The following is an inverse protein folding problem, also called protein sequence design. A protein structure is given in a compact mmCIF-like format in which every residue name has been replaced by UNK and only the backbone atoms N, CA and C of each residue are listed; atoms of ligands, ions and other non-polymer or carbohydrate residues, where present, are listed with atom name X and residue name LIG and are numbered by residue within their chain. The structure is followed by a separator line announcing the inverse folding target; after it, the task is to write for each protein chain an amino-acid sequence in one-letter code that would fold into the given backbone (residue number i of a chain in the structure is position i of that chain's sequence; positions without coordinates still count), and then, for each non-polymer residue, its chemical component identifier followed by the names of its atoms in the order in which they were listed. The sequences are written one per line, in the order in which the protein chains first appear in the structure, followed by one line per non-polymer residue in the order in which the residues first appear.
data_IF_918465328696
#
_entry.id   IF_918465328696
#
_cell.length_a   1.000
_cell.length_b   1.000
_cell.length_c   1.000
_cell.angle_alpha   90.00
_cell.angle_beta   90.00
_cell.angle_gamma   90.00
#
_symmetry.space_group_name_H-M   'P 1'
#
loop_
_entity.id
_entity.type
_entity.pdbx_description
1 polymer ?
#
# COMPACT_ATOMS: atom_id res chain seq x y z
N UNK A 1 -7.86 -8.20 9.26
CA UNK A 1 -6.92 -7.31 8.48
C UNK A 1 -8.14 -6.74 7.57
N UNK A 2 -8.46 -5.07 8.35
CA UNK A 2 -9.37 -4.12 7.96
C UNK A 2 -9.16 -4.01 6.53
N UNK A 3 -8.79 -3.94 5.75
CA UNK A 3 -8.69 -4.08 4.18
C UNK A 3 -9.33 -5.06 3.40
N UNK A 4 -9.68 -6.15 4.18
CA UNK A 4 -9.72 -7.37 3.94
C UNK A 4 -11.42 -7.44 4.20
N UNK A 5 -12.08 -7.19 5.54
CA UNK A 5 -12.70 -6.87 5.60
C UNK A 5 -13.78 -5.63 5.33
N UNK A 6 -12.78 -4.78 4.72
CA UNK A 6 -13.56 -3.24 4.31
C UNK A 6 -13.72 -2.33 5.20
N UNK A 7 -13.30 -2.34 6.20
CA UNK A 7 -13.42 -2.15 7.47
C UNK A 7 -13.07 -0.79 7.73
N UNK A 8 -14.35 0.36 7.50
CA UNK A 8 -13.90 1.96 6.36
C UNK A 8 -13.10 3.07 8.10
N UNK A 9 -13.71 2.43 9.33
CA UNK A 9 -13.60 3.21 10.43
C UNK A 9 -12.54 2.83 10.90
N UNK A 10 -12.03 0.74 10.77
CA UNK A 10 -10.38 1.08 11.22
C UNK A 10 -9.15 1.60 10.48
N UNK A 11 -9.68 1.30 9.21
CA UNK A 11 -8.85 2.20 7.92
C UNK A 11 -8.41 3.67 8.37
N UNK A 12 -9.98 4.48 8.42
CA UNK A 12 -9.88 5.81 8.77
C UNK A 12 -8.75 6.33 9.82
N UNK A 13 -9.15 5.24 11.03
CA UNK A 13 -8.00 5.29 12.19
C UNK A 13 -6.65 5.41 12.15
N UNK A 14 -6.29 4.43 11.07
CA UNK A 14 -4.68 4.36 10.72
C UNK A 14 -4.20 5.26 9.59
N UNK A 15 -5.54 5.84 8.88
CA UNK A 15 -5.05 6.60 7.71
C UNK A 15 -5.55 7.57 7.14
N UNK A 16 -4.62 8.94 7.36
CA UNK A 16 -4.89 10.08 7.41
C UNK A 16 -5.95 10.62 6.07
N UNK A 17 -7.01 11.10 6.14
CA UNK A 17 -7.96 11.31 4.46
C UNK A 17 -7.20 12.18 3.53
N UNK A 18 -6.49 12.89 4.07
CA UNK A 18 -5.81 13.49 2.96
C UNK A 18 -4.01 13.24 2.94
N UNK A 19 -3.41 12.00 3.26
CA UNK A 19 -2.64 11.72 3.08
C UNK A 19 -2.29 11.37 1.79
N UNK A 20 -1.32 11.55 0.82
CA UNK A 20 -0.62 11.70 -0.52
C UNK A 20 -0.71 10.13 -0.27
N UNK A 21 -1.03 9.67 -1.98
CA UNK A 21 -0.54 8.17 -2.07
C UNK A 21 -0.13 8.39 -2.95
N UNK A 22 0.80 7.64 -3.70
CA UNK A 22 1.57 7.63 -5.36
C UNK A 22 1.76 5.89 -5.69
N UNK A 23 0.90 5.90 -6.55
CA UNK A 23 1.27 4.27 -7.44
C UNK A 23 2.00 5.00 -8.27
N UNK A 24 3.26 4.21 -8.64
CA UNK A 24 4.42 4.15 -9.57
C UNK A 24 4.82 2.85 -10.61
N UNK A 25 4.52 2.90 -11.60
CA UNK A 25 4.70 1.99 -12.89
C UNK A 25 5.03 2.55 -13.81
N UNK A 26 6.02 1.13 -14.27
CA UNK A 26 6.70 1.24 -15.56
C UNK A 26 5.91 0.72 -16.85
N UNK A 27 5.80 1.30 -17.95
CA UNK A 27 4.79 1.39 -18.79
C UNK A 27 5.39 2.09 -20.21
N UNK A 28 5.65 0.63 -21.05
CA UNK A 28 6.49 1.27 -22.50
C UNK A 28 7.72 1.65 -21.96
N UNK A 29 8.70 1.58 -20.92
CA UNK A 29 9.94 2.02 -20.54
C UNK A 29 9.76 3.11 -19.77
N UNK A 30 8.58 3.75 -19.76
CA UNK A 30 8.58 5.12 -18.99
C UNK A 30 7.79 4.47 -17.18
N UNK A 31 8.27 5.28 -16.66
CA UNK A 31 7.63 5.68 -15.48
C UNK A 31 6.65 6.35 -15.60
N UNK A 32 4.88 5.78 -14.81
CA UNK A 32 4.33 6.21 -14.77
C UNK A 32 3.62 6.78 -13.23
N UNK A 33 3.01 7.74 -12.98
CA UNK A 33 3.21 7.96 -11.58
C UNK A 33 1.85 8.64 -11.39
N UNK A 34 0.84 8.16 -10.51
CA UNK A 34 -0.40 8.65 -10.35
C UNK A 34 -0.60 8.77 -8.74
N UNK A 35 -1.25 10.11 -8.87
CA UNK A 35 -1.39 10.50 -7.20
C UNK A 35 -3.17 10.20 -6.77
N UNK A 36 -2.94 9.75 -5.52
CA UNK A 36 -4.66 9.81 -5.21
C UNK A 36 -4.10 10.09 -3.54
N UNK A 37 -5.67 10.10 -3.00
CA UNK A 37 -6.15 10.06 -1.94
C UNK A 37 -6.45 9.23 -1.23
N UNK A 38 -6.31 9.12 0.23
CA UNK A 38 -6.47 7.80 1.31
C UNK A 38 -8.58 7.68 0.80
N UNK A 39 -8.98 8.76 0.73
CA UNK A 39 -10.61 8.75 0.58
C UNK A 39 -10.81 7.98 -1.00
N UNK A 40 -10.37 8.36 -2.12
CA UNK A 40 -10.56 8.06 -3.24
C UNK A 40 -10.41 6.63 -3.01
N UNK A 41 -9.33 6.19 -2.72
CA UNK A 41 -8.61 4.35 -2.40
C UNK A 41 -9.77 3.72 -1.73
N UNK A 42 -10.08 4.01 -0.53
CA UNK A 42 -11.15 4.05 0.23
C UNK A 42 -12.54 3.44 -0.84
N UNK A 43 -12.50 4.66 -1.61
CA UNK A 43 -14.20 4.42 -2.10
C UNK A 43 -13.88 3.50 -3.19
N UNK A 44 -13.21 3.24 -3.73
CA UNK A 44 -12.39 2.11 -4.84
C UNK A 44 -12.43 0.73 -3.99
N UNK A 45 -11.98 0.56 -2.76
CA UNK A 45 -12.12 -0.70 -1.67
C UNK A 45 -13.96 -0.78 -1.54
N UNK A 46 -14.62 0.20 -1.11
CA UNK A 46 -15.92 -0.49 -0.43
C UNK A 46 -16.70 -0.29 -2.27
N UNK A 47 -16.61 -0.38 -3.01
CA UNK A 47 -17.41 -0.30 -4.33
C UNK A 47 -17.05 -1.71 -4.98
N UNK A 48 -15.85 -2.19 -4.85
CA UNK A 48 -15.69 -3.90 -5.57
C UNK A 48 -16.51 -4.37 -5.51
N UNK A 49 -16.83 -5.30 -6.01
CA UNK A 49 -17.71 -6.14 -5.78
C UNK A 49 -18.00 -7.49 -4.40
N UNK A 50 -18.55 -7.25 -4.10
CA UNK A 50 -18.62 -8.03 -2.38
C UNK A 50 -17.62 -9.14 -2.45
N UNK A 51 -17.58 -10.18 -3.83
CA UNK A 51 -16.86 -11.43 -3.41
C UNK A 51 -15.82 -11.13 -3.82
N UNK A 52 -15.22 -9.66 -4.22
CA UNK A 52 -13.61 -10.04 -4.13
C UNK A 52 -13.22 -9.67 -2.61
N UNK A 53 -12.60 -10.75 -2.01
CA UNK A 53 -11.55 -10.25 -1.06
C UNK A 53 -10.40 -9.50 -1.08
N UNK A 54 -9.79 -8.70 -0.99
CA UNK A 54 -8.45 -7.72 -0.69
C UNK A 54 -7.79 -8.39 0.14
N UNK A 55 -6.78 -8.95 -0.23
CA UNK A 55 -5.36 -9.44 1.11
C UNK A 55 -3.86 -8.78 0.53
N UNK A 56 -3.47 -7.73 1.45
CA UNK A 56 -2.15 -7.58 1.00
C UNK A 56 -1.10 -8.45 1.85
N UNK A 57 -0.08 -9.08 1.46
CA UNK A 57 1.07 -9.64 2.06
C UNK A 57 2.35 -8.50 2.17
N UNK A 58 2.24 -7.96 3.59
CA UNK A 58 3.84 -7.83 3.88
C UNK A 58 5.18 -8.35 3.69
N UNK A 59 6.02 -8.44 3.26
CA UNK A 59 7.60 -9.17 3.73
C UNK A 59 8.70 -8.19 2.99
N UNK A 60 9.78 -9.37 3.53
CA UNK A 60 11.45 -8.66 3.55
C UNK A 60 11.39 -6.89 3.87
N UNK A 61 10.84 -6.87 4.99
CA UNK A 61 10.50 -5.02 5.19
C UNK A 61 12.28 -4.08 5.86
N UNK A 62 12.85 -3.44 5.36
CA UNK A 62 13.24 -2.40 5.97
C UNK A 62 12.68 -1.20 6.64
N UNK A 63 13.87 -0.89 7.84
CA UNK A 63 13.35 0.20 8.62
C UNK A 63 14.18 0.94 9.04
N UNK A 64 14.46 1.99 9.02
CA UNK A 64 15.25 3.51 9.19
C UNK A 64 14.54 4.40 10.14
N UNK A 65 15.20 4.80 10.88
CA UNK A 65 14.54 6.41 11.82
C UNK A 65 15.38 7.13 12.12
N UNK A 66 15.54 8.30 12.24
CA UNK A 66 16.22 9.49 12.55
C UNK A 66 15.08 10.46 13.19
N UNK A 67 15.48 10.48 14.53
CA UNK A 67 14.49 11.22 15.86
C UNK A 67 13.33 11.15 15.38
N UNK A 68 11.88 11.93 14.91
CA UNK A 68 10.58 11.98 15.14
C UNK A 68 10.49 11.62 13.17
N UNK A 69 11.21 11.31 12.39
CA UNK A 69 11.00 10.75 11.02
C UNK A 69 11.30 9.33 10.58
N UNK A 70 10.59 8.70 10.25
CA UNK A 70 10.66 7.02 10.13
C UNK A 70 10.20 6.31 8.57
N UNK A 71 10.92 5.96 8.08
CA UNK A 71 10.57 5.59 6.92
C UNK A 71 10.43 3.34 7.18
N UNK A 72 9.35 2.49 6.20
CA UNK A 72 9.09 1.50 6.18
C UNK A 72 9.02 0.97 4.54
N UNK A 73 10.45 0.45 4.16
CA UNK A 73 10.34 0.02 2.87
C UNK A 73 10.33 -1.57 2.92
N UNK A 74 9.00 -1.86 2.52
CA UNK A 74 8.78 -3.45 2.42
C UNK A 74 7.96 -4.11 1.29
N UNK A 75 8.30 -5.18 0.90
CA UNK A 75 7.98 -5.71 -0.31
C UNK A 75 5.76 -6.26 0.01
N UNK A 76 5.66 -6.16 -1.17
CA UNK A 76 4.24 -6.51 -0.97
C UNK A 76 3.83 -7.61 -2.12
N UNK A 77 2.67 -8.39 -1.40
CA UNK A 77 1.68 -9.23 -3.02
C UNK A 77 0.52 -8.64 -2.49
N UNK A 78 -0.75 -8.36 -3.64
CA UNK A 78 -1.80 -8.37 -3.30
C UNK A 78 -2.25 -9.19 -4.57
N UNK A 79 -3.69 -10.07 -3.28
CA UNK A 79 -4.85 -10.68 -4.20
C UNK A 79 -5.79 -10.74 -3.59
N UNK A 80 -6.45 -11.49 -5.08
CA UNK A 80 -8.13 -10.91 -4.66
C UNK A 80 -9.11 -12.65 -4.48
N UNK A 81 -8.98 -13.02 -3.32
CA UNK A 81 -9.22 -13.94 -2.76
C UNK A 81 -7.72 -15.31 -2.99
N UNK A 82 -7.87 -15.97 -3.91
CA UNK A 82 -6.87 -16.83 -4.27
C UNK A 82 -6.36 -16.59 -6.11
N UNK A 83 -6.54 -15.22 -6.47
CA UNK A 83 -6.14 -14.85 -7.59
C UNK A 83 -4.98 -14.07 -7.03
N UNK A 84 -4.02 -13.85 -7.77
CA UNK A 84 -2.61 -13.50 -7.15
C UNK A 84 -3.22 -12.03 -8.65
N UNK A 85 -2.82 -10.47 -7.73
CA UNK A 85 -3.10 -9.72 -8.54
C UNK A 85 -1.58 -9.13 -9.21
N UNK A 86 -0.87 -8.75 -8.18
CA UNK A 86 0.30 -7.91 -8.60
C UNK A 86 1.01 -7.66 -7.16
N UNK A 87 2.36 -7.49 -7.27
CA UNK A 87 3.48 -6.87 -6.63
C UNK A 87 4.10 -5.90 -6.43
N UNK A 88 4.92 -5.59 -5.57
CA UNK A 88 5.71 -4.49 -5.59
C UNK A 88 6.69 -4.33 -4.21
N UNK A 89 6.65 -3.02 -4.28
CA UNK A 89 6.89 -1.91 -3.03
C UNK A 89 6.24 -1.13 -2.46
N UNK A 90 5.94 -1.17 -0.86
CA UNK A 90 5.19 -0.40 -0.26
C UNK A 90 6.10 0.68 0.35
N UNK A 91 6.41 1.59 -0.03
CA UNK A 91 7.30 2.67 1.43
C UNK A 91 6.20 3.76 2.18
N UNK A 92 6.46 3.34 3.62
CA UNK A 92 5.75 4.62 4.66
C UNK A 92 6.37 5.23 4.98
N UNK A 93 6.10 6.40 4.88
CA UNK A 93 6.38 7.57 5.75
C UNK A 93 5.99 8.12 6.92
N UNK A 94 6.82 7.51 8.26
CA UNK A 94 6.13 8.34 9.74
C UNK A 94 6.32 9.66 10.10
N UNK A 95 5.88 10.29 11.15
CA UNK A 95 6.45 11.31 11.72
C UNK A 95 6.30 10.75 13.15
N UNK A 96 7.08 11.73 14.38
CA UNK A 96 6.44 11.14 15.67
C UNK A 96 6.40 12.73 15.96
N UNK A 97 4.93 12.38 16.54
CA UNK A 97 4.15 13.50 17.52
C UNK A 97 4.16 13.47 18.50
N UNK A 98 3.05 14.43 19.28
CA UNK A 98 3.04 14.13 20.50
C UNK A 98 1.96 13.46 20.54
N UNK A 99 0.82 13.46 20.51
CA UNK A 99 -0.11 11.99 19.44
C UNK A 99 0.26 10.76 19.31
N UNK A 100 1.70 10.77 19.02
CA UNK A 100 2.21 9.12 18.71
C UNK A 100 2.68 9.02 17.21
N UNK A 101 3.02 8.67 16.87
CA UNK A 101 3.28 8.06 15.35
C UNK A 101 2.24 8.12 14.26
N UNK A 102 2.52 9.04 13.22
CA UNK A 102 1.41 9.17 12.38
C UNK A 102 1.78 8.99 10.85
N UNK A 103 1.35 7.94 10.19
CA UNK A 103 1.72 8.22 9.04
C UNK A 103 1.34 9.19 8.18
N UNK A 104 2.74 9.86 7.16
CA UNK A 104 2.56 10.86 6.52
C UNK A 104 1.90 10.45 4.97
N UNK A 105 2.76 9.50 4.36
CA UNK A 105 2.19 9.38 2.81
C UNK A 105 2.60 7.90 2.37
N UNK A 106 2.50 7.46 1.13
CA UNK A 106 2.58 6.26 0.60
C UNK A 106 2.99 6.07 -0.65
N UNK A 107 4.00 5.54 -0.82
CA UNK A 107 3.97 5.54 -2.40
C UNK A 107 4.42 4.09 -2.42
N UNK A 108 3.94 3.59 -3.96
CA UNK A 108 4.48 1.86 -3.76
C UNK A 108 4.39 1.52 -5.48
N UNK A 109 5.26 0.41 -5.67
CA UNK A 109 5.06 0.74 -7.02
C UNK A 109 3.82 -0.86 -7.30
N UNK A 110 3.91 -0.80 -8.67
CA UNK A 110 3.41 -2.06 -9.20
C UNK A 110 3.89 -2.55 -10.14
N UNK A 111 3.89 -3.90 -10.04
CA UNK A 111 4.68 -4.95 -10.70
C UNK A 111 3.31 -6.21 -11.60
N UNK A 112 4.17 -7.01 -12.49
CA UNK A 112 3.21 -7.91 -12.31
C UNK A 112 3.66 -9.21 -13.22
N UNK A 113 3.24 -10.06 -13.25
CA UNK A 113 3.60 -11.62 -13.63
C UNK A 113 4.81 -12.07 -13.47
N UNK A 114 5.73 -12.37 -14.51
CA UNK A 114 6.98 -13.13 -14.07
C UNK A 114 7.69 -12.05 -12.66
N UNK A 115 7.85 -11.04 -13.25
CA UNK A 115 8.84 -10.41 -11.88
C UNK A 115 8.57 -10.54 -11.11
N UNK A 116 6.46 -10.83 -10.32
CA UNK A 116 6.57 -10.79 -9.20
C UNK A 116 6.54 -12.13 -8.28
N UNK A 117 7.03 -13.15 -9.58
CA UNK A 117 7.34 -14.39 -9.00
C UNK A 117 8.91 -14.33 -9.10
N UNK A 118 9.70 -13.44 -9.33
CA UNK A 118 11.07 -13.61 -9.12
C UNK A 118 11.06 -13.43 -7.50
N UNK A 119 10.71 -11.81 -7.40
CA UNK A 119 10.70 -10.75 -5.79
C UNK A 119 10.19 -11.59 -5.07
N UNK A 120 9.04 -12.26 -4.68
CA UNK A 120 8.44 -12.45 -4.13
C UNK A 120 8.37 -14.01 -3.46
N UNK A 121 9.33 -14.67 -4.74
CA UNK A 121 9.51 -16.12 -4.13
C UNK A 121 8.24 -17.20 -4.48
N UNK A 122 7.37 -17.02 -5.21
CA UNK A 122 6.36 -17.26 -5.68
C UNK A 122 6.72 -18.18 -6.86
#
# INVERSE_FOLDING_TARGET
DAMKARDTVALRALLPPTMPMHAIQERNGETVVRASTVEGWMRGLVTAPPERVVEERLFRSAFRQEGGLAVLWAEYDLWYGAQFSHCGIDQFTFARTAGGWQLLSLAYTIQQGARCLTAGGR
#
